data_IF_500125955527
#
_entry.id   IF_500125955527
#
_cell.length_a   1.000
_cell.length_b   1.000
_cell.length_c   1.000
_cell.angle_alpha   90.00
_cell.angle_beta   90.00
_cell.angle_gamma   90.00
#
_symmetry.space_group_name_H-M   'P 1'
#
loop_
_entity.id
_entity.type
_entity.pdbx_description
1 polymer ?
#
# COMPACT_ATOMS: atom_id res chain seq x y z
N UNK A 1 7.18 37.56 13.70
CA UNK A 1 6.76 35.70 13.94
C UNK A 1 6.10 35.64 15.79
N UNK A 2 5.47 35.08 15.64
CA UNK A 2 5.52 34.43 17.53
C UNK A 2 5.95 33.93 18.46
N UNK A 3 7.44 33.94 17.70
CA UNK A 3 8.80 33.07 18.74
C UNK A 3 9.59 34.28 18.97
N UNK A 4 9.25 35.60 17.67
CA UNK A 4 10.52 36.81 18.16
C UNK A 4 8.90 37.37 18.80
N UNK A 5 7.86 37.53 18.92
CA UNK A 5 7.54 38.43 19.90
C UNK A 5 7.25 37.42 21.24
N UNK A 6 7.49 36.21 21.81
CA UNK A 6 7.48 35.63 22.94
C UNK A 6 9.23 35.29 23.40
N UNK A 7 10.00 35.11 22.58
CA UNK A 7 11.31 34.60 22.97
C UNK A 7 11.14 33.20 23.37
N UNK A 8 10.27 32.62 23.07
CA UNK A 8 10.26 31.09 23.06
C UNK A 8 10.29 30.70 21.47
N UNK A 9 11.66 29.77 21.76
CA UNK A 9 11.43 28.99 20.58
C UNK A 9 10.83 27.64 19.85
N UNK A 10 10.21 27.28 21.27
CA UNK A 10 9.32 26.18 20.88
C UNK A 10 7.85 26.53 20.48
N UNK A 11 7.49 27.98 19.89
CA UNK A 11 6.22 28.06 18.72
C UNK A 11 5.75 28.32 17.60
N UNK A 12 6.71 27.09 17.10
CA UNK A 12 7.16 27.01 15.44
C UNK A 12 5.15 26.75 14.70
N UNK A 13 4.34 25.95 15.56
CA UNK A 13 3.14 25.82 14.72
C UNK A 13 2.49 27.18 14.84
N UNK A 14 2.68 28.04 15.41
CA UNK A 14 2.18 29.28 15.68
C UNK A 14 2.63 30.06 14.73
N UNK A 15 3.79 29.92 13.72
CA UNK A 15 4.92 30.38 12.68
C UNK A 15 4.31 29.61 11.33
N UNK A 16 3.29 29.16 11.26
CA UNK A 16 3.17 28.20 9.99
C UNK A 16 4.44 27.38 9.81
N UNK A 17 5.36 27.12 10.69
CA UNK A 17 6.64 25.98 10.66
C UNK A 17 5.92 24.50 11.39
N UNK A 18 5.13 23.84 10.93
CA UNK A 18 4.91 22.56 11.85
C UNK A 18 6.39 21.79 11.53
N UNK A 19 6.46 21.24 12.97
CA UNK A 19 8.14 20.61 12.63
C UNK A 19 7.91 19.06 11.70
N UNK A 20 8.83 19.03 10.92
CA UNK A 20 9.29 18.42 9.96
C UNK A 20 9.93 16.62 10.38
N UNK A 21 9.52 15.49 10.13
CA UNK A 21 10.23 14.29 10.21
C UNK A 21 11.47 14.31 9.24
N UNK A 22 12.83 14.42 10.10
CA UNK A 22 13.96 13.69 8.97
C UNK A 22 14.48 12.41 8.66
N UNK A 23 14.13 11.71 9.81
CA UNK A 23 14.03 10.24 9.84
C UNK A 23 13.63 9.44 10.85
N UNK A 24 13.17 8.29 10.38
CA UNK A 24 12.03 7.21 11.73
C UNK A 24 12.93 6.58 11.51
N UNK A 25 13.04 5.43 12.53
CA UNK A 25 13.44 3.94 12.95
C UNK A 25 12.30 3.30 13.66
N UNK A 26 11.71 2.66 13.40
CA UNK A 26 11.16 1.93 13.95
C UNK A 26 11.70 0.11 14.23
N UNK A 27 11.72 -0.33 15.54
CA UNK A 27 12.00 -1.30 15.61
C UNK A 27 11.25 -2.17 16.23
N UNK A 28 11.37 -3.75 15.64
CA UNK A 28 10.07 -4.59 16.85
C UNK A 28 10.84 -6.07 16.91
N UNK A 29 10.53 -6.52 17.98
CA UNK A 29 11.34 -7.95 18.11
C UNK A 29 10.17 -8.32 19.06
N UNK A 30 10.21 -9.89 18.34
CA UNK A 30 9.70 -10.76 18.78
C UNK A 30 10.50 -12.34 19.58
N UNK A 31 10.52 -12.50 20.75
CA UNK A 31 10.77 -13.48 21.19
C UNK A 31 9.63 -14.58 21.69
N UNK A 32 9.54 -15.94 20.85
CA UNK A 32 8.80 -16.51 21.13
C UNK A 32 9.41 -18.23 21.99
N UNK A 33 9.25 -18.92 23.04
CA UNK A 33 9.40 -20.00 23.76
C UNK A 33 8.72 -21.00 23.07
N UNK A 34 9.56 -22.11 22.28
CA UNK A 34 8.65 -23.49 21.67
C UNK A 34 9.34 -23.87 22.38
N UNK A 35 8.10 -25.43 23.03
CA UNK A 35 8.79 -26.55 23.29
C UNK A 35 9.06 -27.51 22.31
N UNK A 36 10.29 -27.86 21.99
CA UNK A 36 10.36 -28.85 20.12
C UNK A 36 9.65 -30.19 20.84
N UNK A 37 9.60 -30.97 20.07
CA UNK A 37 8.72 -32.07 19.69
C UNK A 37 9.82 -33.03 20.58
N UNK A 38 10.87 -33.55 19.92
CA UNK A 38 11.58 -33.73 20.76
C UNK A 38 13.03 -32.90 21.00
N UNK A 39 13.72 -33.52 22.25
CA UNK A 39 14.86 -33.13 22.50
C UNK A 39 16.56 -33.74 22.64
N UNK A 40 17.61 -33.26 22.12
CA UNK A 40 18.62 -34.40 21.75
C UNK A 40 18.74 -34.92 23.14
N UNK A 41 19.41 -36.08 23.23
CA UNK A 41 19.69 -36.86 24.42
C UNK A 41 20.80 -35.39 25.32
N UNK A 42 20.46 -35.44 26.09
CA UNK A 42 21.59 -34.72 27.30
C UNK A 42 20.87 -32.75 27.51
N UNK A 43 20.23 -32.64 26.66
CA UNK A 43 19.69 -31.43 26.86
C UNK A 43 19.27 -30.55 27.87
N UNK A 44 19.64 -29.67 29.08
CA UNK A 44 19.62 -29.47 29.92
C UNK A 44 18.58 -28.17 29.66
N UNK A 45 18.23 -27.85 28.53
CA UNK A 45 16.90 -26.91 27.91
C UNK A 45 15.15 -27.54 28.20
N UNK A 46 14.67 -27.12 28.77
CA UNK A 46 12.96 -27.29 28.28
C UNK A 46 12.23 -26.49 27.10
N UNK A 47 12.86 -25.56 26.76
CA UNK A 47 12.21 -24.82 25.89
C UNK A 47 13.73 -23.78 24.55
N UNK A 48 13.26 -24.15 23.78
CA UNK A 48 13.85 -22.92 22.18
C UNK A 48 13.02 -22.09 22.38
N UNK A 49 14.45 -20.90 21.91
CA UNK A 49 13.85 -19.40 22.14
C UNK A 49 14.05 -19.26 20.65
N UNK A 50 13.12 -18.76 20.00
CA UNK A 50 12.76 -18.14 18.77
C UNK A 50 12.49 -16.60 18.47
N UNK A 51 13.50 -16.13 17.66
CA UNK A 51 13.76 -14.31 17.79
C UNK A 51 13.48 -14.02 16.65
N UNK A 52 12.29 -13.26 16.54
CA UNK A 52 12.24 -12.42 14.91
C UNK A 52 12.22 -11.14 15.67
N UNK A 53 12.92 -10.54 14.17
CA UNK A 53 13.08 -8.64 14.70
C UNK A 53 12.69 -8.31 12.85
N UNK A 54 12.06 -6.78 12.98
CA UNK A 54 12.08 -6.01 12.19
C UNK A 54 12.48 -4.81 12.13
N UNK A 55 13.53 -4.14 11.47
CA UNK A 55 14.00 -2.67 11.68
C UNK A 55 13.37 -1.97 9.99
N UNK A 56 12.63 -0.87 10.50
CA UNK A 56 11.90 -0.17 9.35
C UNK A 56 13.04 1.17 9.77
N UNK A 57 13.60 1.86 8.41
CA UNK A 57 14.08 2.85 8.71
C UNK A 57 13.94 3.88 7.39
N UNK A 58 13.32 4.98 7.84
CA UNK A 58 13.21 5.94 6.41
C UNK A 58 13.91 7.54 7.04
N UNK A 59 14.52 7.79 5.95
CA UNK A 59 15.78 8.97 5.73
C UNK A 59 15.50 9.86 4.98
N UNK A 60 15.23 11.08 4.94
CA UNK A 60 14.97 12.11 4.46
C UNK A 60 15.92 12.30 3.61
N UNK A 61 17.35 12.58 4.21
CA UNK A 61 18.52 13.36 3.04
C UNK A 61 18.88 11.96 2.05
N UNK A 62 18.36 10.82 2.25
CA UNK A 62 18.90 9.77 1.44
C UNK A 62 17.35 9.40 0.47
N UNK A 63 16.57 10.03 0.58
CA UNK A 63 15.26 9.52 -0.19
C UNK A 63 14.91 8.17 -0.27
N UNK A 64 15.55 7.43 1.11
CA UNK A 64 14.93 5.72 1.43
C UNK A 64 14.50 5.47 2.27
N UNK A 65 13.21 4.36 2.34
CA UNK A 65 12.78 3.38 3.20
C UNK A 65 13.56 2.06 2.96
N UNK A 66 14.22 1.83 4.30
CA UNK A 66 14.06 0.32 4.35
C UNK A 66 13.73 -0.54 4.91
N UNK A 67 13.22 -1.78 4.84
CA UNK A 67 12.77 -2.60 5.77
C UNK A 67 13.69 -3.57 5.74
N UNK A 68 14.35 -4.10 6.98
CA UNK A 68 14.85 -5.61 7.31
C UNK A 68 14.35 -6.22 8.12
N UNK A 69 14.36 -7.67 7.67
CA UNK A 69 13.52 -8.63 8.76
C UNK A 69 14.43 -9.79 8.78
N UNK A 70 14.44 -10.06 10.00
CA UNK A 70 15.34 -10.81 10.77
C UNK A 70 14.43 -12.14 11.56
N UNK A 71 14.22 -13.75 10.27
CA UNK A 71 13.33 -14.73 10.65
C UNK A 71 14.12 -15.07 11.45
N UNK A 72 15.15 -16.05 11.33
CA UNK A 72 16.38 -16.52 12.06
C UNK A 72 17.51 -16.29 12.00
N UNK A 73 18.08 -17.01 12.91
CA UNK A 73 20.04 -15.73 12.96
C UNK A 73 20.87 -16.51 11.77
N UNK A 74 20.54 -17.24 10.44
CA UNK A 74 20.74 -17.16 9.28
C UNK A 74 19.93 -17.09 8.03
N UNK A 75 18.52 -16.35 8.56
CA UNK A 75 17.90 -16.01 7.50
C UNK A 75 16.87 -14.40 7.65
N UNK A 76 17.37 -13.71 6.02
CA UNK A 76 17.05 -12.44 6.42
C UNK A 76 16.17 -11.99 5.39
N UNK A 77 15.37 -10.96 5.16
CA UNK A 77 15.75 -9.94 3.97
C UNK A 77 15.70 -8.67 4.39
N UNK A 78 16.03 -7.86 3.10
CA UNK A 78 16.10 -6.26 2.76
C UNK A 78 15.72 -5.86 2.07
N UNK A 79 14.37 -5.32 2.54
CA UNK A 79 14.08 -4.37 1.15
C UNK A 79 14.42 -3.16 1.12
N UNK A 80 14.49 -2.18 -0.12
CA UNK A 80 15.01 -1.07 0.21
C UNK A 80 14.53 -0.41 -0.97
N UNK A 81 13.57 0.91 -0.97
CA UNK A 81 13.11 1.62 -1.67
C UNK A 81 13.68 3.12 -1.70
N UNK A 82 13.96 3.45 -2.81
CA UNK A 82 14.51 4.76 -3.29
C UNK A 82 13.65 5.64 -4.06
N UNK A 83 13.10 6.48 -3.36
CA UNK A 83 11.77 7.24 -4.37
C UNK A 83 12.06 9.05 -4.03
N UNK A 84 12.73 9.17 -4.96
CA UNK A 84 12.74 10.67 -4.53
C UNK A 84 11.63 11.61 -4.77
N UNK A 85 11.80 12.41 -3.82
CA UNK A 85 10.69 13.96 -3.76
C UNK A 85 9.38 12.86 -3.08
N UNK A 86 9.37 11.27 -3.16
CA UNK A 86 8.69 10.33 -2.69
C UNK A 86 8.56 10.30 -0.85
N UNK A 87 9.76 9.54 -0.84
CA UNK A 87 10.36 9.52 0.63
C UNK A 87 10.16 10.66 1.48
N UNK A 88 10.44 12.19 1.13
CA UNK A 88 10.11 13.15 1.22
C UNK A 88 8.72 13.45 1.78
N UNK A 89 7.59 13.85 0.61
CA UNK A 89 6.20 13.31 0.41
C UNK A 89 5.69 12.11 1.75
N UNK A 90 6.27 10.93 1.95
CA UNK A 90 5.54 9.84 3.05
C UNK A 90 5.73 10.46 4.72
N UNK A 91 6.97 11.55 4.87
CA UNK A 91 7.42 12.11 5.91
C UNK A 91 6.99 13.46 6.07
N UNK A 92 6.21 13.64 5.04
CA UNK A 92 5.59 15.56 5.19
C UNK A 92 4.05 14.66 5.76
N UNK A 93 3.37 13.36 5.22
CA UNK A 93 2.38 13.25 5.95
C UNK A 93 2.41 12.83 7.33
N UNK A 94 3.35 12.12 7.86
CA UNK A 94 3.91 11.85 9.57
C UNK A 94 3.67 13.48 10.05
N UNK A 95 3.04 13.17 11.29
CA UNK A 95 3.65 14.30 12.35
C UNK A 95 4.03 13.59 13.63
N UNK A 96 4.90 14.84 14.08
CA UNK A 96 5.88 14.16 15.40
C UNK A 96 4.66 13.74 16.50
N UNK A 97 3.49 14.44 16.87
CA UNK A 97 2.75 14.45 17.82
C UNK A 97 1.67 12.80 17.47
N UNK A 98 1.95 12.28 16.13
CA UNK A 98 1.49 10.76 16.35
C UNK A 98 1.99 9.98 17.00
N UNK A 99 3.01 10.31 18.27
CA UNK A 99 3.53 9.22 18.90
C UNK A 99 4.01 10.34 20.27
N UNK A 100 3.24 11.17 20.72
CA UNK A 100 3.01 11.84 21.94
C UNK A 100 2.21 10.76 23.14
N UNK A 101 1.38 10.47 22.96
CA UNK A 101 0.18 10.12 23.84
C UNK A 101 0.55 8.47 23.79
N UNK A 102 1.09 7.79 24.65
CA UNK A 102 0.74 5.65 24.80
C UNK A 102 -0.12 5.63 26.29
N UNK A 103 -1.18 5.26 26.00
CA UNK A 103 -2.47 5.06 27.20
C UNK A 103 -1.69 3.97 28.38
N UNK A 104 -0.74 3.43 27.67
CA UNK A 104 -0.20 1.92 28.68
C UNK A 104 -0.71 0.62 29.04
N UNK A 105 -0.99 -0.06 29.52
CA UNK A 105 -0.96 -0.93 30.17
C UNK A 105 -1.65 -0.74 31.67
N UNK A 106 -2.69 -1.70 32.21
CA UNK A 106 -2.72 -1.54 33.61
C UNK A 106 -2.28 -2.44 34.16
N UNK A 107 -2.02 -2.62 35.64
CA UNK A 107 -0.75 -2.56 36.42
C UNK A 107 -1.17 -4.45 36.70
N UNK A 108 -2.62 -4.81 36.20
CA UNK A 108 -2.78 -6.44 36.48
C UNK A 108 -2.74 -6.91 35.27
N UNK A 109 -2.48 -6.84 34.54
CA UNK A 109 -1.83 -7.03 33.03
C UNK A 109 -1.05 -8.72 33.33
N UNK A 110 -1.52 -9.40 32.68
CA UNK A 110 -0.64 -10.91 32.73
C UNK A 110 0.19 -11.03 31.26
N UNK A 111 0.99 -10.88 31.58
CA UNK A 111 2.31 -10.99 30.32
C UNK A 111 2.64 -12.59 30.11
N UNK A 112 2.19 -13.09 28.51
CA UNK A 112 2.52 -14.76 28.20
C UNK A 112 4.14 -14.68 28.18
N UNK A 113 4.81 -15.42 29.24
CA UNK A 113 6.04 -15.72 29.44
C UNK A 113 6.62 -16.05 27.97
N UNK A 114 5.72 -16.87 27.23
CA UNK A 114 6.27 -17.67 26.09
C UNK A 114 5.99 -16.92 24.86
N UNK A 115 5.93 -15.60 24.69
CA UNK A 115 5.63 -14.98 23.41
C UNK A 115 5.90 -13.08 24.12
N UNK A 116 7.13 -12.55 23.91
CA UNK A 116 6.98 -11.03 24.03
C UNK A 116 7.63 -10.64 22.66
N UNK A 117 6.50 -9.07 22.74
CA UNK A 117 6.93 -8.47 20.95
C UNK A 117 7.28 -6.98 22.45
N UNK A 118 8.49 -6.61 21.63
CA UNK A 118 8.42 -5.15 21.95
C UNK A 118 8.56 -4.57 20.86
N UNK A 119 8.71 -2.80 20.69
CA UNK A 119 9.14 -1.89 20.29
C UNK A 119 9.81 -0.80 20.56
N UNK A 120 11.00 -0.44 19.59
CA UNK A 120 11.38 0.86 19.76
C UNK A 120 11.29 1.86 18.52
N UNK A 121 10.19 2.95 18.70
CA UNK A 121 10.38 3.99 17.35
C UNK A 121 11.23 5.09 17.81
N UNK A 122 12.01 5.05 16.86
CA UNK A 122 13.23 6.66 17.15
C UNK A 122 13.14 7.88 16.04
N UNK A 123 12.80 8.86 16.18
CA UNK A 123 12.41 10.05 15.52
C UNK A 123 13.37 11.42 15.68
N UNK A 124 13.85 11.34 14.58
CA UNK A 124 14.50 12.88 14.42
C UNK A 124 13.95 13.90 13.64
N UNK A 125 13.86 15.02 14.03
CA UNK A 125 13.28 16.23 13.33
C UNK A 125 14.33 17.18 12.61
N UNK A 126 13.66 17.90 11.91
CA UNK A 126 14.48 18.74 11.14
C UNK A 126 15.25 20.12 12.16
N UNK A 127 14.77 20.33 12.90
CA UNK A 127 15.10 21.05 14.09
C UNK A 127 16.33 20.56 15.17
N UNK A 128 16.30 19.05 14.84
CA UNK A 128 16.95 18.43 15.39
C UNK A 128 16.52 17.41 17.04
N UNK A 129 15.19 17.88 17.11
CA UNK A 129 14.85 16.97 17.86
C UNK A 129 14.74 15.98 17.77
N UNK A 130 15.38 15.10 18.90
CA UNK A 130 15.09 13.31 19.04
C UNK A 130 13.99 12.79 20.06
N UNK A 131 12.90 11.94 19.43
CA UNK A 131 12.02 11.55 20.42
C UNK A 131 12.31 10.30 20.50
N UNK A 132 12.19 9.54 21.58
CA UNK A 132 12.32 7.85 21.47
C UNK A 132 11.00 7.19 22.48
N UNK A 133 10.51 6.42 21.65
CA UNK A 133 9.42 5.84 22.24
C UNK A 133 9.24 4.23 22.48
N UNK A 134 9.34 3.58 23.49
CA UNK A 134 9.51 2.10 23.50
C UNK A 134 8.09 1.62 24.39
N UNK A 135 8.06 0.50 23.79
CA UNK A 135 6.69 -0.07 24.70
C UNK A 135 6.61 -1.60 24.30
N UNK A 136 5.67 -2.34 24.69
CA UNK A 136 5.25 -3.80 24.74
C UNK A 136 4.51 -3.79 23.35
N UNK A 137 4.27 -4.12 22.31
CA UNK A 137 3.74 -4.59 21.12
C UNK A 137 2.64 -5.01 20.97
N UNK A 138 1.08 -4.43 21.70
CA UNK A 138 0.28 -4.32 21.94
C UNK A 138 -0.73 -3.16 21.69
N UNK A 139 -1.81 -3.19 21.79
CA UNK A 139 -3.06 -1.96 21.55
C UNK A 139 -2.46 -1.09 22.56
N UNK A 140 -1.96 -1.32 23.98
CA UNK A 140 -1.92 -0.17 25.09
C UNK A 140 -0.95 0.05 24.68
N UNK A 141 0.12 -0.74 24.54
CA UNK A 141 1.96 -0.47 24.72
C UNK A 141 2.39 0.51 23.60
N UNK A 142 1.25 0.61 22.07
CA UNK A 142 1.94 1.43 20.95
C UNK A 142 1.23 2.80 21.15
N UNK A 143 1.89 3.69 20.56
CA UNK A 143 1.56 4.97 20.22
C UNK A 143 -0.09 4.42 20.01
N UNK A 144 -1.29 5.51 20.38
CA UNK A 144 -2.55 5.62 20.05
C UNK A 144 -3.08 6.35 18.81
N UNK A 145 -2.10 6.72 17.91
CA UNK A 145 -1.89 6.83 16.54
C UNK A 145 -1.25 6.33 15.89
N UNK A 146 -0.44 4.98 16.46
CA UNK A 146 -0.15 4.10 15.70
C UNK A 146 -0.83 3.54 14.05
N UNK A 147 -2.01 3.14 14.54
CA UNK A 147 -2.29 2.74 13.47
C UNK A 147 -2.68 3.47 12.21
N UNK A 148 -2.83 5.23 12.48
CA UNK A 148 -2.71 6.01 11.39
C UNK A 148 -1.16 5.89 10.62
N UNK A 149 -0.14 5.84 11.40
CA UNK A 149 1.18 5.96 11.37
C UNK A 149 1.41 4.98 10.52
N UNK A 150 1.26 3.99 11.26
CA UNK A 150 1.85 2.49 9.79
C UNK A 150 0.78 2.26 8.43
N UNK A 151 -0.57 2.69 8.30
CA UNK A 151 -1.23 2.68 7.43
C UNK A 151 -0.40 3.37 6.25
N UNK A 152 0.15 4.61 6.57
CA UNK A 152 0.95 5.58 5.66
C UNK A 152 1.54 4.94 4.87
N UNK A 153 2.07 3.93 5.94
CA UNK A 153 3.93 3.51 5.35
C UNK A 153 3.53 2.27 4.59
N UNK A 154 2.71 1.65 4.69
CA UNK A 154 1.99 0.71 4.55
C UNK A 154 1.42 0.59 2.94
N UNK A 155 0.73 1.71 2.69
CA UNK A 155 0.17 2.16 1.47
C UNK A 155 1.69 2.64 0.21
N UNK A 156 1.88 3.17 0.66
CA UNK A 156 3.73 3.66 0.41
C UNK A 156 4.10 1.94 -0.26
N UNK A 157 4.35 1.63 0.57
CA UNK A 157 5.51 0.53 0.34
C UNK A 157 4.08 -0.32 -0.76
N UNK A 158 3.11 -0.75 -1.02
CA UNK A 158 2.24 -1.32 -1.57
C UNK A 158 2.19 -0.88 -2.72
N UNK A 159 2.06 0.38 -2.81
CA UNK A 159 2.16 1.19 -4.34
C UNK A 159 3.01 0.64 -5.06
N UNK A 160 4.35 0.76 -5.03
CA UNK A 160 5.60 -0.50 -5.00
C UNK A 160 5.33 -2.08 -5.25
N UNK A 161 5.44 -2.23 -4.12
CA UNK A 161 4.86 -3.53 -3.82
C UNK A 161 5.95 -4.66 -4.75
N UNK A 162 6.09 -5.45 -5.09
CA UNK A 162 7.25 -7.02 -6.12
C UNK A 162 7.14 -6.52 -7.21
N UNK A 163 6.57 -5.24 -7.94
CA UNK A 163 6.69 -5.32 -9.18
C UNK A 163 6.10 -5.99 -10.52
N UNK A 164 6.44 -5.74 -11.61
CA UNK A 164 5.35 -6.77 -12.64
C UNK A 164 5.94 -7.83 -12.75
N UNK A 165 7.39 -8.29 -12.52
CA UNK A 165 7.98 -9.37 -12.57
C UNK A 165 7.13 -10.80 -12.00
N UNK A 166 6.37 -10.59 -10.99
CA UNK A 166 5.36 -11.35 -10.43
C UNK A 166 3.91 -11.50 -10.53
N UNK A 167 3.32 -10.42 -11.72
CA UNK A 167 2.54 -9.64 -12.01
C UNK A 167 2.08 -11.05 -13.40
N UNK A 168 1.12 -11.81 -13.57
CA UNK A 168 0.57 -12.64 -14.54
C UNK A 168 0.05 -11.98 -15.66
N UNK A 169 -0.47 -10.68 -15.11
CA UNK A 169 -1.07 -10.22 -16.53
C UNK A 169 0.12 -9.54 -17.36
N UNK A 170 1.05 -9.02 -16.83
CA UNK A 170 2.41 -8.79 -17.43
C UNK A 170 3.09 -9.84 -18.56
N UNK A 171 3.38 -10.99 -17.76
CA UNK A 171 3.92 -11.69 -18.87
C UNK A 171 3.07 -13.07 -19.26
N UNK A 172 1.58 -12.88 -19.07
CA UNK A 172 0.65 -14.56 -19.21
C UNK A 172 0.26 -14.29 -20.55
N UNK A 173 0.04 -12.72 -20.96
CA UNK A 173 -0.03 -12.53 -22.64
C UNK A 173 1.16 -12.64 -24.14
N UNK A 174 0.64 -13.04 -24.63
CA UNK A 174 1.35 -13.51 -25.92
C UNK A 174 1.22 -11.94 -26.32
N UNK A 175 2.56 -11.41 -27.31
CA UNK A 175 2.53 -10.27 -27.80
C UNK A 175 1.49 -10.28 -28.85
N UNK A 176 0.37 -8.98 -29.44
CA UNK A 176 -0.75 -9.06 -30.24
C UNK A 176 0.17 -9.27 -31.73
N UNK A 177 -0.18 -9.85 -32.28
CA UNK A 177 0.25 -9.65 -33.69
C UNK A 177 -0.44 -9.09 -34.85
N UNK A 178 -0.24 -8.39 -35.57
CA UNK A 178 -1.13 -7.47 -36.70
C UNK A 178 -2.27 -7.79 -36.86
N UNK A 179 -3.04 -9.32 -37.17
CA UNK A 179 -4.22 -9.63 -37.57
C UNK A 179 -4.65 -9.86 -35.79
N UNK A 180 -4.11 -9.75 -35.17
CA UNK A 180 -5.00 -10.27 -33.82
C UNK A 180 -5.77 -8.96 -33.49
N UNK A 181 -7.20 -9.34 -32.95
CA UNK A 181 -8.12 -8.39 -32.59
C UNK A 181 -8.10 -7.79 -31.08
N UNK A 182 -8.28 -7.08 -30.21
CA UNK A 182 -7.87 -6.81 -29.24
C UNK A 182 -9.37 -6.66 -28.37
N UNK A 183 -9.47 -7.79 -27.26
CA UNK A 183 -10.95 -8.14 -26.87
C UNK A 183 -10.63 -7.59 -25.44
N UNK A 184 -11.70 -6.52 -24.99
CA UNK A 184 -11.61 -6.16 -24.21
C UNK A 184 -12.64 -6.36 -23.14
N UNK A 185 -12.88 -7.47 -21.59
CA UNK A 185 -14.03 -8.03 -21.78
C UNK A 185 -14.42 -7.07 -20.27
N UNK A 186 -15.65 -5.99 -20.04
CA UNK A 186 -15.73 -5.32 -19.36
C UNK A 186 -17.08 -5.58 -18.41
N UNK A 187 -16.97 -5.01 -17.54
CA UNK A 187 -18.25 -4.71 -16.25
C UNK A 187 -19.27 -3.94 -16.15
N UNK A 188 -20.79 -3.86 -16.07
CA UNK A 188 -21.59 -2.62 -15.95
C UNK A 188 -21.62 -2.09 -14.86
N UNK A 189 -21.52 -3.17 -13.55
CA UNK A 189 -21.69 -3.11 -12.31
C UNK A 189 -20.70 -3.89 -11.72
N UNK A 190 -19.56 -3.22 -10.59
CA UNK A 190 -18.53 -3.80 -9.73
C UNK A 190 -19.14 -5.95 -9.67
N UNK A 191 -18.30 -6.62 -9.87
CA UNK A 191 -18.85 -7.71 -9.47
C UNK A 191 -19.69 -8.57 -10.69
N UNK A 192 -20.35 -7.87 -12.04
CA UNK A 192 -20.74 -8.01 -12.42
C UNK A 192 -20.76 -9.03 -13.59
N UNK A 193 -21.77 -8.96 -14.50
CA UNK A 193 -21.64 -10.50 -15.65
C UNK A 193 -20.47 -9.27 -16.85
N UNK A 194 -19.65 -10.26 -16.98
CA UNK A 194 -18.69 -9.85 -18.28
C UNK A 194 -19.15 -9.49 -19.86
N UNK A 195 -18.81 -9.06 -20.59
CA UNK A 195 -19.11 -8.63 -21.59
C UNK A 195 -18.16 -8.10 -22.80
N UNK A 196 -17.96 -8.90 -23.72
CA UNK A 196 -16.96 -8.93 -24.77
C UNK A 196 -17.00 -7.42 -26.14
N UNK A 197 -15.96 -6.99 -25.85
CA UNK A 197 -15.68 -5.70 -26.87
C UNK A 197 -14.50 -5.55 -27.35
N UNK A 198 -14.91 -5.11 -28.73
CA UNK A 198 -13.59 -4.73 -29.63
C UNK A 198 -12.90 -3.35 -29.35
N UNK A 199 -11.29 -3.59 -28.97
CA UNK A 199 -10.88 -2.14 -29.29
C UNK A 199 -10.27 -2.11 -30.27
N UNK A 200 -9.92 -0.34 -30.78
CA UNK A 200 -9.09 -0.16 -32.04
C UNK A 200 -7.98 0.00 -32.12
N UNK A 201 -6.92 -0.06 -31.14
CA UNK A 201 -6.04 0.27 -30.24
C UNK A 201 -5.53 -0.04 -28.68
N UNK A 202 -4.39 -0.76 -28.62
CA UNK A 202 -3.88 -0.99 -27.58
C UNK A 202 -3.72 0.02 -25.87
N UNK A 203 -4.29 1.12 -26.21
CA UNK A 203 -4.64 2.43 -25.57
C UNK A 203 -5.29 1.92 -24.24
N UNK A 204 -6.46 1.21 -24.35
CA UNK A 204 -7.67 0.83 -23.35
C UNK A 204 -6.38 -0.07 -22.87
N UNK A 205 -6.77 0.16 -21.33
CA UNK A 205 -6.20 -0.82 -19.91
C UNK A 205 -7.30 -1.26 -19.04
N UNK A 206 -7.06 -2.15 -18.71
CA UNK A 206 -7.81 -2.91 -17.34
C UNK A 206 -8.07 -1.97 -16.32
N UNK A 207 -9.08 -1.85 -15.85
CA UNK A 207 -9.29 -0.46 -15.15
C UNK A 207 -9.40 0.63 -15.62
N UNK A 208 -9.46 1.19 -16.74
CA UNK A 208 -9.93 2.54 -17.78
C UNK A 208 -11.81 2.42 -17.20
N UNK A 209 -12.16 3.46 -17.23
CA UNK A 209 -14.19 3.90 -17.59
C UNK A 209 -14.05 3.93 -19.32
N UNK A 210 -14.90 3.44 -20.03
CA UNK A 210 -15.15 3.46 -21.31
C UNK A 210 -16.37 3.46 -21.53
N UNK A 211 -17.29 3.84 -22.45
CA UNK A 211 -18.18 4.37 -23.14
C UNK A 211 -18.32 3.07 -24.09
N UNK A 212 -19.29 2.51 -24.21
CA UNK A 212 -19.83 1.50 -25.31
C UNK A 212 -21.22 1.36 -25.46
N UNK A 213 -21.64 0.71 -26.65
CA UNK A 213 -22.37 0.77 -27.36
C UNK A 213 -23.59 -0.79 -26.65
N UNK A 214 -24.62 -0.72 -25.27
CA UNK A 214 -25.65 -1.16 -25.07
C UNK A 214 -26.29 -1.81 -25.42
N UNK A 215 -27.52 -2.75 -25.60
CA UNK A 215 -28.56 -2.67 -25.76
C UNK A 215 -29.00 -3.25 -27.20
N UNK A 216 -30.29 -3.38 -28.10
CA UNK A 216 -30.06 -3.12 -29.30
C UNK A 216 -30.49 -2.42 -30.20
N UNK A 217 -30.63 -0.72 -29.67
CA UNK A 217 -30.90 0.44 -30.03
C UNK A 217 -29.14 1.14 -29.37
N UNK A 218 -27.97 0.08 -29.28
CA UNK A 218 -26.98 0.72 -29.16
C UNK A 218 -27.19 2.38 -28.30
N UNK A 219 -27.49 2.49 -27.16
CA UNK A 219 -27.78 3.25 -25.99
C UNK A 219 -26.18 3.48 -25.69
N UNK A 220 -25.61 4.43 -25.50
CA UNK A 220 -24.06 4.43 -24.60
C UNK A 220 -24.11 4.28 -23.24
N UNK A 221 -23.55 3.59 -22.85
CA UNK A 221 -23.14 3.78 -21.03
C UNK A 221 -21.50 2.98 -20.88
N UNK A 222 -21.43 3.63 -19.67
CA UNK A 222 -20.37 3.28 -19.10
C UNK A 222 -20.08 2.04 -18.50
N UNK A 223 -19.14 1.77 -18.88
CA UNK A 223 -18.73 0.27 -18.31
C UNK A 223 -17.19 0.48 -17.62
N UNK A 224 -16.42 -0.37 -17.20
CA UNK A 224 -15.37 -0.94 -16.60
C UNK A 224 -14.47 -1.93 -17.27
N UNK A 225 -13.41 -1.82 -17.91
CA UNK A 225 -12.84 -2.68 -18.38
C UNK A 225 -12.07 -3.57 -17.13
N UNK A 226 -12.18 -5.12 -17.31
CA UNK A 226 -11.81 -5.93 -16.67
C UNK A 226 -10.77 -7.06 -16.76
N UNK A 227 -10.89 -7.13 -18.09
CA UNK A 227 -9.92 -7.82 -18.78
C UNK A 227 -9.76 -7.50 -20.37
N UNK A 228 -8.01 -7.54 -20.83
CA UNK A 228 -7.84 -7.40 -22.18
C UNK A 228 -6.93 -8.45 -22.53
N UNK A 229 -7.34 -9.04 -23.79
CA UNK A 229 -6.84 -10.39 -24.38
C UNK A 229 -6.73 -10.27 -25.87
N UNK A 230 -5.74 -11.21 -26.69
CA UNK A 230 -5.46 -10.24 -28.13
C UNK A 230 -6.01 -11.61 -28.21
N UNK A 231 -6.99 -12.30 -29.77
CA UNK A 231 -6.92 -13.03 -30.43
C UNK A 231 -7.08 -12.88 -31.78
N UNK A 232 -6.62 -14.10 -32.38
CA UNK A 232 -7.05 -13.88 -33.90
C UNK A 232 -8.43 -14.39 -34.09
N UNK A 233 -8.59 -14.14 -35.31
CA UNK A 233 -10.52 -14.53 -35.63
C UNK A 233 -10.80 -15.74 -35.70
N UNK A 234 -9.64 -17.06 -35.47
CA UNK A 234 -10.01 -18.20 -35.48
C UNK A 234 -9.94 -18.72 -33.97
N UNK A 235 -9.56 -18.03 -33.00
CA UNK A 235 -9.06 -18.42 -31.75
C UNK A 235 -9.77 -17.32 -31.05
N UNK A 236 -10.92 -16.53 -31.29
CA UNK A 236 -11.56 -15.48 -30.87
C UNK A 236 -12.94 -16.17 -29.21
N UNK A 237 -12.84 -16.08 -28.60
CA UNK A 237 -13.40 -16.45 -27.67
C UNK A 237 -15.22 -16.11 -27.77
N UNK A 238 -15.33 -15.02 -28.90
CA UNK A 238 -16.40 -14.80 -29.37
C UNK A 238 -16.85 -14.05 -31.37
N UNK A 239 -17.38 -14.45 -31.59
CA UNK A 239 -17.00 -13.97 -32.98
C UNK A 239 -17.09 -12.48 -33.59
N UNK A 240 -15.83 -11.97 -33.76
CA UNK A 240 -15.50 -10.39 -33.96
C UNK A 240 -16.71 -10.25 -34.90
N UNK A 241 -16.86 -10.34 -35.85
CA UNK A 241 -18.42 -9.90 -36.18
C UNK A 241 -19.27 -9.35 -35.83
N UNK A 242 -19.68 -9.92 -34.81
CA UNK A 242 -20.97 -9.38 -33.68
C UNK A 242 -20.32 -8.98 -32.47
N UNK A 243 -19.08 -8.64 -32.63
CA UNK A 243 -18.61 -8.11 -31.27
C UNK A 243 -18.77 -6.72 -31.63
N UNK A 244 -19.22 -5.83 -30.43
CA UNK A 244 -19.25 -4.46 -31.05
C UNK A 244 -17.82 -3.76 -30.14
N UNK A 245 -17.63 -2.77 -30.90
CA UNK A 245 -16.43 -1.97 -30.21
C UNK A 245 -16.41 -0.97 -29.20
N UNK A 246 -15.40 -0.53 -28.69
CA UNK A 246 -15.47 0.24 -27.45
C UNK A 246 -15.72 1.92 -28.31
N UNK A 247 -16.48 2.51 -28.00
CA UNK A 247 -16.38 4.19 -28.67
C UNK A 247 -15.49 5.17 -27.87
N UNK A 248 -14.91 5.17 -27.07
CA UNK A 248 -13.88 6.04 -26.15
C UNK A 248 -13.73 5.69 -24.91
N UNK A 249 -12.17 5.85 -24.14
CA UNK A 249 -12.10 6.00 -22.54
C UNK A 249 -12.83 6.99 -22.45
N UNK A 250 -13.24 7.14 -21.14
CA UNK A 250 -14.00 8.41 -20.23
C UNK A 250 -13.05 8.76 -19.22
N UNK A 251 -12.56 9.93 -18.88
CA UNK A 251 -11.53 10.60 -17.56
C UNK A 251 -12.69 10.78 -16.63
N UNK A 252 -12.09 10.93 -15.52
CA UNK A 252 -12.87 11.26 -14.41
C UNK A 252 -14.09 12.37 -14.64
N UNK A 253 -13.24 13.32 -14.18
CA UNK A 253 -14.07 14.93 -15.12
C UNK A 253 -15.73 14.53 -16.02
N UNK A 254 -15.12 13.12 -16.95
CA UNK A 254 -16.06 13.72 -18.24
C UNK A 254 -17.27 12.71 -17.04
N UNK A 255 -17.17 11.93 -16.38
CA UNK A 255 -17.93 10.44 -15.80
C UNK A 255 -18.81 11.29 -15.11
N UNK A 256 -18.42 12.74 -14.18
CA UNK A 256 -19.68 12.96 -13.69
C UNK A 256 -20.48 13.84 -14.37
N UNK A 257 -19.83 14.35 -15.56
CA UNK A 257 -20.88 15.32 -16.48
C UNK A 257 -21.94 14.51 -17.12
N UNK A 258 -21.36 12.97 -17.51
CA UNK A 258 -21.93 12.02 -18.21
C UNK A 258 -23.02 11.19 -17.40
N UNK A 259 -23.05 11.19 -15.54
CA UNK A 259 -24.12 10.99 -14.90
C UNK A 259 -24.89 12.39 -14.78
N UNK A 260 -24.85 13.53 -14.63
CA UNK A 260 -25.32 14.40 -14.33
C UNK A 260 -26.53 14.77 -15.94
N UNK A 261 -25.98 14.45 -16.95
CA UNK A 261 -26.73 14.34 -17.94
C UNK A 261 -27.64 13.72 -18.22
N UNK A 262 -27.79 12.52 -17.49
CA UNK A 262 -28.61 11.19 -17.69
C UNK A 262 -29.59 11.64 -16.65
N UNK A 263 -29.41 11.96 -15.24
CA UNK A 263 -29.91 12.24 -14.35
C UNK A 263 -31.16 13.83 -14.64
N UNK A 264 -30.84 14.21 -15.61
CA UNK A 264 -31.51 15.67 -15.70
C UNK A 264 -32.66 15.14 -16.74
N UNK A 265 -32.33 14.37 -17.11
CA UNK A 265 -33.02 13.45 -18.48
C UNK A 265 -34.27 12.35 -18.10
N UNK A 266 -34.04 12.77 -16.85
CA UNK A 266 -35.18 11.78 -16.19
C UNK A 266 -36.32 12.47 -15.29
#
# INVERSE_FOLDING_TARGET
MVREATGRDDLFVFDGCSEKIDYLKLEYNRETKIKPKQLPEGAEYEFETWNYSEVLTIDRDTETLTNHVQFAKQCSATFTYHVEEGISGLLDDLRPEMFDDVTGNPPDVIDDPMNQCDYRITIRTQHGTEKIIEGSFDKLGLPDEYPEFIEKIFDFMAFYGLGELFNEESYGKAKRTASDYIFCDVEFEPGGKTYCYLADDDSFEVGDTVLVPAGSDNHEALVRIVDKNYYSTENAPFPVEKAKYIIKRIDEDEIEDFIRIKNVNH
#
